data_IF_268238383183
#
_entry.id   IF_268238383183
#
_cell.length_a   1.000
_cell.length_b   1.000
_cell.length_c   1.000
_cell.angle_alpha   90.00
_cell.angle_beta   90.00
_cell.angle_gamma   90.00
#
_symmetry.space_group_name_H-M   'P 1'
#
loop_
_entity.id
_entity.type
_entity.pdbx_description
1 polymer ?
#
# COMPACT_ATOMS: atom_id res chain seq x y z
N UNK A 1 16.33 -1.55 67.05
CA UNK A 1 17.02 -1.33 65.99
C UNK A 1 16.60 -2.26 64.99
N UNK A 2 15.61 -2.94 64.67
CA UNK A 2 15.62 -4.27 64.14
C UNK A 2 14.50 -3.86 62.84
N UNK A 3 13.75 -2.85 63.46
CA UNK A 3 12.72 -2.57 61.94
C UNK A 3 13.06 -1.41 60.98
N UNK A 4 13.85 -0.49 61.73
CA UNK A 4 14.56 0.04 60.38
C UNK A 4 15.32 -0.84 59.11
N UNK A 5 15.79 -1.53 59.55
CA UNK A 5 16.63 -2.75 58.67
C UNK A 5 15.55 -3.55 57.51
N UNK A 6 14.24 -3.97 58.25
CA UNK A 6 12.90 -4.45 57.00
C UNK A 6 13.21 -3.56 56.23
N UNK A 7 12.48 -2.22 56.63
CA UNK A 7 11.88 -1.10 55.87
C UNK A 7 12.90 -0.96 54.41
N UNK A 8 14.39 -0.72 54.82
CA UNK A 8 15.07 -0.47 54.00
C UNK A 8 15.56 -1.34 52.40
N UNK A 9 14.99 -3.09 53.26
CA UNK A 9 14.54 -4.10 52.21
C UNK A 9 13.82 -4.06 51.65
N UNK A 10 12.62 -3.53 51.85
CA UNK A 10 11.72 -3.64 51.53
C UNK A 10 11.62 -2.47 50.33
N UNK A 11 11.81 -1.52 50.61
CA UNK A 11 12.17 -0.25 49.74
C UNK A 11 13.02 -0.35 48.48
N UNK A 12 13.85 -1.21 49.01
CA UNK A 12 15.03 -1.30 47.71
C UNK A 12 14.61 -2.48 46.90
N UNK A 13 13.59 -3.34 47.16
CA UNK A 13 12.79 -4.25 46.37
C UNK A 13 11.90 -3.82 45.83
N UNK A 14 11.16 -2.84 46.32
CA UNK A 14 10.49 -2.09 45.19
C UNK A 14 10.55 -1.09 43.76
N UNK A 15 12.39 -0.66 44.32
CA UNK A 15 12.85 -0.04 43.05
C UNK A 15 13.12 -1.05 42.42
N UNK A 16 14.14 -1.40 42.68
CA UNK A 16 15.08 -3.05 42.23
C UNK A 16 13.43 -3.35 40.65
N UNK A 17 12.28 -3.82 41.73
CA UNK A 17 11.11 -4.35 40.51
C UNK A 17 10.59 -3.30 39.38
N UNK A 18 10.54 -2.01 40.22
CA UNK A 18 10.10 -1.21 39.11
C UNK A 18 11.42 -0.83 38.03
N UNK A 19 12.36 -1.05 38.34
CA UNK A 19 13.37 -0.82 36.98
C UNK A 19 13.72 -2.14 36.62
N UNK A 20 13.35 -2.91 37.07
CA UNK A 20 13.12 -4.62 36.17
C UNK A 20 11.96 -4.05 35.45
N UNK A 21 10.87 -4.35 35.69
CA UNK A 21 9.64 -4.02 34.98
C UNK A 21 9.45 -2.90 33.81
N UNK A 22 9.98 -2.09 34.12
CA UNK A 22 10.73 -0.70 33.06
C UNK A 22 11.88 -1.29 32.26
N UNK A 23 12.84 -2.37 32.25
CA UNK A 23 13.83 -2.57 31.75
C UNK A 23 13.55 -3.63 30.76
N UNK A 24 12.32 -4.06 31.33
CA UNK A 24 11.58 -5.85 30.38
C UNK A 24 10.28 -5.27 29.28
N UNK A 25 9.86 -4.20 29.96
CA UNK A 25 8.95 -3.30 28.93
C UNK A 25 9.98 -2.87 27.83
N UNK A 26 10.49 -1.75 28.11
CA UNK A 26 11.51 -1.32 27.51
C UNK A 26 11.99 -2.04 26.37
N UNK A 27 12.28 -3.67 26.58
CA UNK A 27 13.38 -4.22 25.88
C UNK A 27 12.58 -5.09 25.14
N UNK A 28 11.07 -5.56 25.27
CA UNK A 28 10.25 -5.88 24.48
C UNK A 28 10.49 -5.76 22.90
N UNK A 29 10.64 -6.85 22.21
CA UNK A 29 10.88 -6.47 20.69
C UNK A 29 9.15 -5.80 20.21
N UNK A 30 8.75 -5.02 20.32
CA UNK A 30 7.96 -4.33 19.93
C UNK A 30 8.05 -3.88 18.77
N UNK A 31 9.27 -3.83 18.17
CA UNK A 31 9.73 -3.07 16.74
C UNK A 31 9.49 -4.46 15.61
N UNK A 32 9.62 -5.21 15.93
CA UNK A 32 9.59 -6.74 14.75
C UNK A 32 8.06 -6.72 14.58
N UNK A 33 7.15 -6.35 15.00
CA UNK A 33 5.74 -6.35 14.47
C UNK A 33 5.38 -5.91 13.31
N UNK A 34 6.32 -5.07 12.48
CA UNK A 34 6.06 -4.51 11.02
C UNK A 34 6.20 -6.16 10.52
N UNK A 35 5.09 -6.80 9.72
CA UNK A 35 4.37 -7.21 9.07
C UNK A 35 5.34 -7.07 7.71
N UNK A 36 6.61 -7.71 6.96
CA UNK A 36 6.96 -7.44 5.78
C UNK A 36 5.83 -7.43 4.53
N UNK A 37 5.16 -6.18 3.93
CA UNK A 37 4.77 -6.64 3.22
C UNK A 37 4.73 -7.69 2.44
N UNK A 38 3.30 -8.92 1.95
CA UNK A 38 3.74 -9.75 1.09
C UNK A 38 4.48 -9.31 -0.55
N UNK A 39 5.36 -9.87 -0.53
CA UNK A 39 5.86 -9.93 -1.61
C UNK A 39 5.04 -9.56 -2.90
N UNK A 40 5.12 -8.96 -3.46
CA UNK A 40 4.18 -9.00 -5.10
C UNK A 40 4.12 -10.10 -5.48
N UNK A 41 2.92 -10.38 -5.58
CA UNK A 41 2.31 -11.93 -6.55
C UNK A 41 2.62 -11.75 -7.52
N UNK A 42 2.84 -12.17 -8.54
CA UNK A 42 3.20 -12.34 -9.96
C UNK A 42 1.58 -12.54 -10.55
N UNK A 43 1.00 -11.17 -10.85
CA UNK A 43 -0.58 -11.42 -11.29
C UNK A 43 -0.09 -11.86 -12.97
N UNK A 44 -1.58 -12.97 -12.83
CA UNK A 44 -1.47 -13.08 -13.93
C UNK A 44 -2.33 -12.44 -14.78
N UNK A 45 -3.18 -12.19 -14.37
CA UNK A 45 -4.44 -11.35 -15.14
C UNK A 45 -4.41 -9.62 -15.75
N UNK A 46 -3.02 -8.92 -14.62
CA UNK A 46 -3.22 -7.48 -14.46
C UNK A 46 -2.96 -7.31 -13.05
N UNK A 47 -1.58 -6.69 -12.75
CA UNK A 47 -1.89 -6.68 -11.53
C UNK A 47 -2.77 -5.48 -10.67
N UNK A 48 -3.05 -5.61 -9.70
CA UNK A 48 -3.90 -4.55 -8.72
C UNK A 48 -3.59 -3.74 -8.60
N UNK A 49 -3.97 -2.32 -8.37
CA UNK A 49 -3.19 -1.03 -8.08
C UNK A 49 -2.49 -1.52 -6.52
N UNK A 50 -1.61 -1.35 -6.35
CA UNK A 50 -0.95 -1.03 -4.91
C UNK A 50 -1.43 -0.29 -3.82
N UNK A 51 -2.24 -0.49 -3.08
CA UNK A 51 -2.80 0.59 -1.84
C UNK A 51 -1.15 1.27 -0.88
N UNK A 52 -1.66 2.29 -0.98
CA UNK A 52 -0.90 3.27 0.08
C UNK A 52 -0.84 3.62 1.10
N UNK A 53 -2.65 3.98 1.38
CA UNK A 53 -3.44 4.26 2.43
C UNK A 53 -4.70 4.55 2.16
N UNK A 54 -5.77 4.49 3.25
CA UNK A 54 -5.36 4.18 4.56
C UNK A 54 -4.55 2.47 4.33
N UNK A 55 -4.02 2.12 5.46
CA UNK A 55 -3.60 0.87 5.65
C UNK A 55 -4.61 0.07 6.12
N UNK A 56 -4.57 -1.31 5.93
CA UNK A 56 -5.45 -2.35 6.31
C UNK A 56 -5.87 -2.31 8.27
N UNK A 57 -7.24 -1.97 8.56
CA UNK A 57 -7.08 -1.94 10.03
C UNK A 57 -6.90 -0.80 10.54
N UNK A 58 -6.96 0.33 9.23
CA UNK A 58 -6.55 2.06 9.96
C UNK A 58 -7.64 2.64 10.70
N UNK A 59 -7.48 2.90 11.83
CA UNK A 59 -8.39 3.99 12.49
C UNK A 59 -8.47 5.20 12.14
N UNK A 60 -9.48 6.02 11.76
CA UNK A 60 -9.08 7.70 11.88
C UNK A 60 -10.05 8.15 12.46
N UNK A 61 -10.01 9.30 12.27
CA UNK A 61 -11.07 10.56 13.80
C UNK A 61 -11.51 11.62 12.97
N UNK A 62 -11.65 11.51 11.25
CA UNK A 62 -12.95 12.47 11.02
C UNK A 62 -13.35 12.02 10.02
N UNK A 63 -14.39 12.58 9.39
CA UNK A 63 -15.48 11.91 8.70
C UNK A 63 -14.82 11.83 7.00
N UNK A 64 -13.70 12.60 7.06
CA UNK A 64 -13.03 12.39 5.72
C UNK A 64 -11.70 11.99 5.42
N UNK A 65 -11.67 10.64 4.33
CA UNK A 65 -10.35 9.80 4.55
C UNK A 65 -9.96 9.93 3.64
N UNK A 66 -8.53 10.49 2.93
CA UNK A 66 -8.17 9.98 1.87
C UNK A 66 -7.77 9.01 1.51
N UNK A 67 -7.45 8.26 0.15
CA UNK A 67 -7.26 6.93 -0.34
C UNK A 67 -6.49 7.30 -1.28
N UNK A 68 -5.46 6.96 -1.46
CA UNK A 68 -4.21 6.86 -2.38
C UNK A 68 -3.72 5.00 -2.13
N UNK A 69 -3.51 5.06 -3.49
CA UNK A 69 -2.79 4.09 -4.52
C UNK A 69 -1.69 4.39 -5.13
N UNK A 70 -0.99 3.38 -5.87
CA UNK A 70 0.10 3.56 -6.63
C UNK A 70 -0.35 3.35 -8.21
N UNK A 71 0.30 3.93 -9.08
CA UNK A 71 -0.01 3.86 -10.08
C UNK A 71 0.07 2.61 -11.33
N UNK A 72 -0.37 2.04 -12.26
CA UNK A 72 -0.32 0.94 -12.70
C UNK A 72 1.03 1.08 -13.39
N UNK A 73 1.48 -0.05 -13.68
CA UNK A 73 2.43 0.44 -15.17
C UNK A 73 1.84 -0.39 -16.55
N UNK A 74 1.91 0.26 -17.58
CA UNK A 74 1.20 -0.09 -19.22
C UNK A 74 2.46 -0.51 -19.90
N UNK A 75 2.07 -2.25 -20.62
CA UNK A 75 2.87 -3.03 -20.89
C UNK A 75 2.79 -2.74 -22.57
N UNK A 76 4.14 -2.27 -23.06
CA UNK A 76 4.24 -3.17 -24.79
C UNK A 76 4.92 -3.78 -25.20
N UNK A 77 4.78 -4.49 -26.62
CA UNK A 77 5.94 -4.88 -27.30
C UNK A 77 5.53 -4.72 -28.31
N UNK A 78 7.37 -4.22 -28.85
CA UNK A 78 7.62 -4.20 -29.97
C UNK A 78 8.61 -4.84 -31.18
N UNK A 79 7.70 -5.23 -32.36
CA UNK A 79 8.29 -5.80 -33.18
C UNK A 79 8.71 -5.30 -34.40
N UNK A 80 9.56 -5.66 -35.05
CA UNK A 80 10.52 -5.37 -36.03
C UNK A 80 11.14 -6.38 -36.84
N UNK A 81 10.64 -6.82 -38.09
CA UNK A 81 10.51 -7.73 -38.87
C UNK A 81 11.15 -7.37 -40.17
N UNK A 82 12.12 -7.90 -41.36
CA UNK A 82 12.28 -7.55 -42.70
C UNK A 82 11.26 -8.39 -43.38
N UNK A 83 10.72 -7.64 -44.25
CA UNK A 83 9.31 -8.19 -45.09
C UNK A 83 10.03 -8.91 -46.29
N UNK A 84 11.21 -8.75 -46.72
CA UNK A 84 11.96 -9.55 -47.71
C UNK A 84 12.18 -10.79 -47.30
N UNK A 85 12.27 -11.20 -45.78
CA UNK A 85 13.04 -12.74 -45.23
C UNK A 85 12.36 -13.12 -44.10
N UNK A 86 11.76 -11.99 -43.92
CA UNK A 86 10.22 -12.45 -42.80
C UNK A 86 11.55 -12.68 -41.24
N UNK A 87 12.62 -12.09 -41.13
CA UNK A 87 13.40 -12.06 -39.76
C UNK A 87 12.90 -10.90 -39.24
N UNK A 88 12.79 -11.45 -37.61
CA UNK A 88 13.04 -11.09 -36.91
C UNK A 88 14.19 -9.59 -36.64
N UNK A 89 14.13 -8.41 -36.59
CA UNK A 89 14.98 -8.33 -35.73
C UNK A 89 15.20 -7.11 -34.56
N UNK A 90 13.82 -7.32 -34.27
CA UNK A 90 13.67 -6.65 -32.76
C UNK A 90 12.62 -7.25 -32.32
N UNK A 91 12.60 -7.54 -31.23
CA UNK A 91 11.18 -8.01 -30.02
C UNK A 91 11.51 -8.17 -28.77
N UNK A 92 10.96 -7.02 -28.76
CA UNK A 92 10.93 -6.50 -27.41
C UNK A 92 9.93 -5.92 -26.37
N UNK A 93 9.56 -6.37 -24.87
CA UNK A 93 8.47 -6.31 -24.25
C UNK A 93 9.46 -4.58 -23.51
N UNK A 94 8.38 -3.52 -23.07
CA UNK A 94 8.81 -2.53 -22.84
C UNK A 94 8.05 -2.09 -21.91
N UNK A 95 8.06 -1.30 -21.09
CA UNK A 95 6.82 -0.68 -20.04
C UNK A 95 6.91 0.57 -19.75
N UNK A 96 6.30 1.31 -19.52
CA UNK A 96 6.00 2.93 -19.84
C UNK A 96 6.62 3.53 -20.47
N UNK A 97 7.55 3.08 -21.46
CA UNK A 97 8.09 3.84 -22.06
C UNK A 97 7.19 4.24 -23.38
N UNK A 98 7.47 4.97 -24.12
CA UNK A 98 6.36 5.45 -25.81
C UNK A 98 7.20 5.46 -26.78
N UNK A 99 8.40 5.06 -26.74
CA UNK A 99 10.06 4.59 -27.64
C UNK A 99 10.30 3.12 -27.75
N UNK A 100 11.15 2.80 -28.59
CA UNK A 100 11.95 1.64 -28.52
C UNK A 100 12.98 1.98 -29.58
N UNK A 101 14.33 1.81 -29.78
CA UNK A 101 15.54 1.92 -31.02
C UNK A 101 16.04 0.36 -31.07
N UNK A 102 15.93 0.25 -32.23
CA UNK A 102 16.38 -1.29 -32.72
C UNK A 102 17.90 -0.92 -32.98
N UNK A 103 19.20 -2.29 -32.95
CA UNK A 103 20.35 -2.16 -33.20
C UNK A 103 20.14 -1.70 -34.89
N UNK A 104 21.70 -1.84 -34.93
CA UNK A 104 22.20 -1.29 -36.66
C UNK A 104 21.45 -1.80 -37.55
N UNK A 105 20.45 -1.88 -38.24
CA UNK A 105 19.82 -2.58 -39.74
C UNK A 105 20.35 -2.28 -41.04
N UNK A 106 20.87 -3.31 -41.72
CA UNK A 106 20.96 -3.27 -43.21
C UNK A 106 20.29 -2.47 -44.10
N UNK A 107 20.19 -1.55 -44.78
CA UNK A 107 19.48 -1.48 -45.97
C UNK A 107 18.52 -2.40 -46.31
N UNK A 108 17.15 -1.93 -46.56
CA UNK A 108 15.95 -3.11 -46.24
C UNK A 108 14.56 -2.20 -46.39
N UNK A 109 13.36 -2.74 -45.80
CA UNK A 109 12.26 -2.62 -45.91
C UNK A 109 11.89 -3.36 -44.51
N UNK A 110 11.48 -2.83 -43.31
CA UNK A 110 11.30 -3.35 -42.25
C UNK A 110 9.41 -3.25 -41.89
N UNK A 111 9.00 -4.13 -41.83
CA UNK A 111 7.64 -4.06 -40.96
C UNK A 111 7.26 -3.78 -39.47
N UNK A 112 6.95 -2.66 -38.65
CA UNK A 112 7.09 -2.35 -37.36
C UNK A 112 5.09 -2.60 -37.13
N UNK A 113 5.65 -2.99 -35.84
CA UNK A 113 4.22 -3.59 -34.90
C UNK A 113 4.83 -3.16 -33.40
N UNK A 114 3.96 -2.09 -32.98
CA UNK A 114 3.69 -1.66 -31.64
C UNK A 114 2.01 -3.02 -31.11
N UNK A 115 2.73 -3.32 -30.33
CA UNK A 115 1.30 -3.92 -29.59
C UNK A 115 0.99 -3.37 -28.33
N UNK A 116 -0.19 -3.08 -27.78
CA UNK A 116 -0.68 -2.81 -26.46
C UNK A 116 -0.27 -4.08 -25.52
N UNK A 117 0.24 -4.43 -24.61
CA UNK A 117 0.25 -6.20 -23.70
C UNK A 117 -0.77 -5.94 -22.31
N UNK A 118 -1.48 -4.81 -22.23
CA UNK A 118 -2.30 -4.55 -21.02
C UNK A 118 -1.61 -3.64 -19.71
N UNK A 119 -2.51 -3.83 -18.43
CA UNK A 119 -1.64 -3.25 -17.63
C UNK A 119 -0.84 -4.55 -17.03
N UNK A 120 0.80 -4.27 -16.56
CA UNK A 120 1.68 -5.04 -16.40
C UNK A 120 1.40 -5.78 -15.52
N UNK A 121 2.07 -7.22 -15.43
CA UNK A 121 1.62 -8.51 -14.66
C UNK A 121 1.14 -9.10 -15.34
N UNK A 122 0.31 -8.70 -16.18
CA UNK A 122 -0.33 -10.29 -17.41
C UNK A 122 0.45 -10.91 -18.39
N UNK A 123 0.26 -12.47 -18.02
CA UNK A 123 1.02 -12.63 -18.77
C UNK A 123 0.38 -12.84 -20.42
N UNK A 124 1.63 -12.27 -21.42
CA UNK A 124 1.79 -11.68 -22.51
C UNK A 124 0.67 -12.92 -23.70
N UNK A 125 0.95 -14.30 -23.19
CA UNK A 125 0.31 -15.35 -24.12
C UNK A 125 -1.24 -15.29 -23.96
N UNK A 126 -1.55 -15.10 -22.94
CA UNK A 126 -3.25 -14.96 -22.51
C UNK A 126 -3.71 -13.80 -23.51
N UNK A 127 -3.04 -13.14 -23.14
CA UNK A 127 -3.85 -11.55 -23.87
C UNK A 127 -4.13 -11.35 -25.68
N UNK A 128 -2.90 -12.31 -26.10
CA UNK A 128 -2.74 -12.95 -28.10
C UNK A 128 -4.19 -13.72 -28.36
N UNK A 129 -4.37 -14.54 -27.15
CA UNK A 129 -5.35 -15.88 -27.91
C UNK A 129 -6.44 -15.01 -27.46
N UNK A 130 -7.32 -13.98 -27.43
CA UNK A 130 -8.31 -13.48 -27.04
C UNK A 130 -8.91 -12.41 -28.29
N UNK A 131 -8.13 -12.50 -29.32
CA UNK A 131 -8.17 -12.08 -30.70
C UNK A 131 -8.75 -10.14 -31.00
N UNK A 132 -8.08 -9.78 -29.67
CA UNK A 132 -8.25 -8.18 -29.59
C UNK A 132 -7.02 -7.77 -30.53
N UNK A 133 -7.57 -6.25 -31.18
CA UNK A 133 -7.06 -5.76 -31.92
C UNK A 133 -6.14 -4.82 -31.03
N UNK A 134 -4.86 -5.16 -30.62
CA UNK A 134 -4.01 -4.33 -30.00
C UNK A 134 -3.02 -3.43 -30.53
N UNK A 135 -3.36 -4.08 -31.69
CA UNK A 135 -2.03 -3.11 -32.57
C UNK A 135 -2.02 -1.32 -32.46
N UNK A 136 -1.23 -0.37 -31.64
CA UNK A 136 -0.69 0.45 -31.79
C UNK A 136 0.05 1.05 -33.14
N UNK A 137 1.05 0.58 -33.73
CA UNK A 137 1.24 1.04 -34.83
C UNK A 137 1.56 -0.46 -35.36
N UNK A 138 1.29 -0.24 -37.17
CA UNK A 138 1.44 -1.05 -37.95
C UNK A 138 1.71 -0.67 -39.36
N UNK A 139 3.06 -0.17 -38.87
CA UNK A 139 3.84 0.47 -40.41
C UNK A 139 4.52 -0.42 -41.02
N UNK A 140 5.47 0.61 -42.38
CA UNK A 140 6.91 -0.18 -42.84
C UNK A 140 7.65 1.11 -43.11
N UNK A 141 8.75 0.92 -43.18
CA UNK A 141 9.50 1.97 -43.39
C UNK A 141 10.65 1.16 -44.17
N UNK A 142 11.23 1.37 -45.08
CA UNK A 142 12.21 1.53 -46.13
C UNK A 142 13.80 2.57 -45.79
N UNK A 143 14.75 1.82 -45.56
CA UNK A 143 15.97 2.14 -44.92
C UNK A 143 17.05 1.51 -46.12
N UNK A 144 17.63 3.09 -47.20
CA UNK A 144 18.83 2.71 -47.82
C UNK A 144 19.92 2.59 -47.99
N UNK A 145 20.42 2.65 -46.29
CA UNK A 145 21.58 2.94 -45.91
C UNK A 145 21.33 2.53 -44.60
N UNK A 146 22.52 1.38 -44.01
CA UNK A 146 22.83 0.86 -42.63
C UNK A 146 22.33 1.75 -41.88
N UNK A 147 21.32 2.16 -40.73
CA UNK A 147 20.94 3.11 -39.68
C UNK A 147 19.51 1.85 -38.64
N UNK A 148 19.54 2.98 -37.48
CA UNK A 148 18.82 2.63 -36.57
C UNK A 148 16.98 3.03 -36.63
N UNK A 149 16.26 2.17 -36.49
CA UNK A 149 15.30 2.68 -36.42
C UNK A 149 14.62 2.81 -35.20
N UNK A 150 13.85 4.50 -34.92
CA UNK A 150 13.23 4.71 -33.80
C UNK A 150 12.06 4.68 -33.72
N UNK A 151 11.32 3.99 -32.80
CA UNK A 151 9.90 3.75 -32.95
C UNK A 151 9.13 4.39 -31.80
N UNK A 152 8.10 5.47 -32.44
CA UNK A 152 7.38 6.27 -31.19
C UNK A 152 6.07 6.15 -31.58
N UNK A 153 5.03 5.32 -30.30
CA UNK A 153 4.15 5.35 -30.39
C UNK A 153 2.88 6.07 -29.02
N UNK A 154 1.48 5.93 -28.97
CA UNK A 154 0.61 7.14 -28.28
C UNK A 154 0.10 6.46 -27.13
N UNK A 155 0.56 7.29 -25.89
CA UNK A 155 0.24 6.50 -24.41
C UNK A 155 -0.74 6.03 -24.60
N UNK A 156 -1.21 5.05 -24.00
CA UNK A 156 -2.61 4.26 -23.43
C UNK A 156 -2.80 4.64 -21.73
N UNK A 157 -4.11 5.41 -21.98
CA UNK A 157 -4.11 5.83 -20.29
C UNK A 157 -5.25 4.99 -19.77
N UNK A 158 -4.54 5.15 -18.54
CA UNK A 158 -5.59 4.15 -17.03
C UNK A 158 -5.89 5.23 -16.22
N UNK A 159 -6.93 4.94 -16.04
CA UNK A 159 -7.95 5.46 -15.09
C UNK A 159 -8.59 4.24 -13.98
N UNK A 160 -8.70 4.62 -12.46
CA UNK A 160 -8.88 3.93 -11.96
C UNK A 160 -10.76 3.97 -11.29
N UNK A 161 -10.44 3.01 -11.07
CA UNK A 161 -12.07 2.60 -9.86
C UNK A 161 -12.01 2.82 -8.89
N UNK A 162 -12.99 3.20 -7.72
CA UNK A 162 -12.86 2.82 -6.19
C UNK A 162 -14.03 2.53 -5.79
N UNK A 163 -14.26 1.24 -5.05
CA UNK A 163 -15.25 0.63 -4.05
C UNK A 163 -15.22 1.08 -2.53
N UNK A 164 -16.43 1.64 -2.58
CA UNK A 164 -16.24 1.66 -0.47
C UNK A 164 -17.58 0.86 0.11
N UNK A 165 -17.68 0.24 0.92
CA UNK A 165 -18.47 -0.67 1.36
C UNK A 165 -18.59 -0.64 3.04
N UNK A 166 -19.93 -0.19 3.66
CA UNK A 166 -20.04 -0.09 4.96
C UNK A 166 -19.71 -1.95 5.28
N UNK A 167 -19.44 -1.98 6.31
CA UNK A 167 -19.59 -3.19 7.15
C UNK A 167 -20.43 -2.96 8.60
N UNK A 168 -21.84 -3.62 8.37
CA UNK A 168 -22.79 -3.86 9.17
C UNK A 168 -22.38 -5.02 10.28
N UNK A 169 -22.03 -4.81 11.25
CA UNK A 169 -21.83 -6.15 12.58
C UNK A 169 -23.09 -6.04 13.43
N UNK A 170 -23.43 -7.11 13.04
CA UNK A 170 -24.90 -7.84 13.97
C UNK A 170 -24.75 -8.48 15.01
N UNK A 171 -25.28 -8.48 16.41
CA UNK A 171 -24.52 -9.35 17.06
C UNK A 171 -24.79 -10.67 16.66
N UNK A 172 -24.57 -11.72 16.84
CA UNK A 172 -24.42 -13.10 16.36
C UNK A 172 -24.62 -13.58 14.88
N UNK A 173 -24.75 -12.51 13.88
CA UNK A 173 -25.07 -12.85 13.09
C UNK A 173 -23.38 -12.77 11.83
N UNK A 174 -23.26 -13.12 10.58
CA UNK A 174 -22.37 -12.90 9.71
C UNK A 174 -22.68 -11.10 9.30
N UNK A 175 -21.15 -10.72 9.33
CA UNK A 175 -21.52 -9.01 9.39
C UNK A 175 -22.26 -8.88 7.54
N UNK A 176 -23.12 -8.39 7.29
CA UNK A 176 -23.72 -7.46 6.53
C UNK A 176 -22.98 -6.50 5.67
N UNK A 177 -22.38 -6.61 4.25
CA UNK A 177 -21.80 -5.67 3.45
C UNK A 177 -22.80 -5.07 2.70
N UNK A 178 -22.79 -3.71 2.54
CA UNK A 178 -23.29 -2.81 1.84
C UNK A 178 -22.52 -1.56 1.04
N UNK A 179 -22.40 -1.55 -0.39
CA UNK A 179 -21.65 -0.66 -0.83
C UNK A 179 -22.61 0.20 -0.84
N UNK A 180 -21.77 1.53 -0.37
CA UNK A 180 -22.06 2.86 -0.28
C UNK A 180 -21.72 4.13 -1.12
N UNK A 181 -20.55 4.06 -1.42
CA UNK A 181 -20.25 4.92 -2.64
C UNK A 181 -19.28 4.02 -3.60
N UNK A 182 -19.17 4.24 -5.22
CA UNK A 182 -18.44 3.92 -6.36
C UNK A 182 -18.31 5.43 -7.12
N UNK A 183 -17.12 4.89 -7.16
CA UNK A 183 -16.25 6.35 -8.95
C UNK A 183 -15.73 5.60 -9.52
N UNK A 184 -15.85 5.99 -10.49
CA UNK A 184 -15.11 5.17 -11.66
C UNK A 184 -14.41 6.10 -12.42
N UNK A 185 -13.94 6.30 -13.90
CA UNK A 185 -12.65 7.09 -14.26
C UNK A 185 -11.89 8.38 -13.37
N UNK A 186 -11.19 7.58 -12.59
CA UNK A 186 -10.31 8.93 -11.78
C UNK A 186 -9.41 8.58 -12.41
N UNK A 187 -8.76 9.60 -13.03
CA UNK A 187 -7.01 10.01 -13.98
C UNK A 187 -5.91 9.90 -12.30
N UNK A 188 -6.26 10.58 -11.17
CA UNK A 188 -5.31 10.56 -10.25
C UNK A 188 -5.20 9.06 -9.37
N UNK A 189 -4.12 9.16 -8.79
CA UNK A 189 -4.06 8.36 -7.74
C UNK A 189 -4.54 8.39 -6.71
N UNK A 190 -5.20 9.34 -6.07
CA UNK A 190 -5.81 9.41 -4.96
C UNK A 190 -7.35 9.93 -5.05
N UNK A 191 -8.17 9.50 -3.61
CA UNK A 191 -9.31 9.88 -3.98
C UNK A 191 -10.08 10.37 -2.40
N UNK A 192 -10.50 11.09 -2.48
CA UNK A 192 -11.49 12.29 -0.92
C UNK A 192 -12.58 11.27 -0.87
N UNK A 193 -13.12 11.07 0.20
CA UNK A 193 -14.30 10.57 0.85
C UNK A 193 -14.66 11.57 1.79
N UNK A 194 -15.87 12.19 2.10
CA UNK A 194 -16.14 13.15 3.12
C UNK A 194 -17.56 12.35 3.90
N UNK A 195 -18.33 11.30 3.78
CA UNK A 195 -19.42 10.89 4.16
C UNK A 195 -19.54 9.42 5.15
N UNK A 196 -18.25 9.62 6.16
CA UNK A 196 -17.67 8.62 6.75
C UNK A 196 -18.60 8.82 8.18
N UNK A 197 -19.64 8.01 8.80
CA UNK A 197 -20.18 7.80 10.02
C UNK A 197 -19.30 7.83 11.09
N UNK A 198 -19.29 7.98 12.41
CA UNK A 198 -18.34 7.84 13.11
C UNK A 198 -19.05 6.36 14.07
N UNK A 199 -17.90 5.49 14.36
CA UNK A 199 -17.88 4.22 14.97
C UNK A 199 -18.35 2.91 14.31
N UNK A 200 -18.19 3.49 12.55
CA UNK A 200 -18.06 2.41 11.89
C UNK A 200 -17.35 2.22 10.70
N UNK A 201 -17.17 0.62 10.30
CA UNK A 201 -16.18 0.44 9.78
C UNK A 201 -16.50 0.64 8.46
N UNK A 202 -15.94 0.50 7.34
CA UNK A 202 -15.77 0.20 6.11
C UNK A 202 -15.03 -0.48 5.40
N UNK A 203 -14.38 -1.19 4.36
CA UNK A 203 -13.69 -1.51 3.04
C UNK A 203 -14.02 -0.86 1.91
N UNK A 204 -12.71 -1.39 1.39
CA UNK A 204 -12.62 -0.57 0.42
C UNK A 204 -11.47 -1.30 -0.92
N UNK A 205 -11.77 -1.01 -1.54
CA UNK A 205 -10.98 -1.54 -3.03
C UNK A 205 -10.87 -0.64 -4.16
N UNK A 206 -9.91 -0.79 -4.90
CA UNK A 206 -9.37 0.03 -6.22
C UNK A 206 -8.81 -1.12 -7.14
N UNK A 207 -9.41 -0.55 -8.51
CA UNK A 207 -9.12 -1.55 -9.73
C UNK A 207 -8.47 -0.17 -11.16
N UNK A 208 -7.56 -0.57 -11.72
CA UNK A 208 -7.46 0.05 -13.17
C UNK A 208 -8.04 -0.18 -14.15
N UNK A 209 -8.46 0.25 -15.02
CA UNK A 209 -8.95 0.43 -16.25
C UNK A 209 -8.41 1.49 -17.46
N UNK A 210 -8.04 0.52 -18.39
CA UNK A 210 -7.71 1.09 -19.64
C UNK A 210 -8.26 2.11 -20.75
N UNK A 211 -7.88 2.43 -21.36
CA UNK A 211 -9.07 3.30 -22.66
C UNK A 211 -9.28 2.47 -23.39
N UNK A 212 -8.61 1.40 -23.49
CA UNK A 212 -9.77 0.00 -24.27
C UNK A 212 -10.49 -0.73 -23.38
N UNK A 213 -11.22 -0.57 -22.36
CA UNK A 213 -11.74 -1.23 -21.70
C UNK A 213 -11.31 -2.12 -21.28
N UNK A 214 -10.32 -2.75 -20.50
CA UNK A 214 -9.10 -3.66 -20.18
C UNK A 214 -9.52 -3.38 -18.37
N UNK A 215 -10.09 -4.02 -17.81
CA UNK A 215 -9.83 -3.78 -16.28
C UNK A 215 -8.97 -4.91 -15.77
N UNK A 216 -7.82 -4.45 -14.67
CA UNK A 216 -6.86 -5.15 -13.80
C UNK A 216 -8.11 -5.67 -12.58
N UNK A 217 -7.12 -6.88 -11.61
CA UNK A 217 -7.79 -7.03 -11.13
C UNK A 217 -8.49 -6.11 -9.65
N UNK A 218 -9.31 -6.32 -9.09
CA UNK A 218 -9.35 -5.26 -7.68
C UNK A 218 -8.06 -5.67 -6.60
N UNK A 219 -8.06 -4.49 -6.00
CA UNK A 219 -6.55 -4.50 -4.91
C UNK A 219 -7.36 -5.73 -3.82
N UNK A 220 -6.88 -6.31 -2.86
CA UNK A 220 -7.38 -6.82 -1.67
C UNK A 220 -8.10 -5.45 -1.10
N UNK A 221 -9.55 -5.89 -0.38
CA UNK A 221 -10.17 -4.74 0.24
C UNK A 221 -9.08 -4.56 1.68
N UNK A 222 -9.36 -3.20 2.13
CA UNK A 222 -8.61 -2.91 2.89
C UNK A 222 -9.91 -2.13 3.89
N UNK A 223 -9.78 -2.62 5.56
CA UNK A 223 -10.93 -1.86 6.43
C UNK A 223 -10.37 -0.49 6.67
N UNK A 224 -11.06 0.04 6.63
CA UNK A 224 -10.54 1.53 7.56
C UNK A 224 -12.06 1.94 8.64
N UNK A 225 -11.48 2.16 9.85
CA UNK A 225 -12.64 2.30 10.73
C UNK A 225 -12.35 3.56 11.60
N UNK A 226 -14.01 4.16 11.60
CA UNK A 226 -13.79 5.75 11.55
C UNK A 226 -14.03 5.88 12.98
N UNK A 227 -13.66 5.90 14.26
CA UNK A 227 -14.13 5.73 15.63
C UNK A 227 -12.76 6.56 16.06
N UNK A 228 -12.95 7.63 16.74
CA UNK A 228 -12.45 8.87 17.59
C UNK A 228 -11.57 8.51 18.72
N UNK A 229 -12.64 7.38 19.59
CA UNK A 229 -11.90 7.18 20.99
C UNK A 229 -10.66 5.68 21.01
N UNK A 230 -11.24 5.09 19.50
CA UNK A 230 -9.68 3.85 18.85
C UNK A 230 -8.75 4.49 18.77
N UNK A 231 -9.32 5.49 17.65
CA UNK A 231 -7.57 5.95 17.53
C UNK A 231 -6.70 6.97 17.96
N UNK A 232 -7.32 7.60 19.07
CA UNK A 232 -6.64 8.10 20.15
C UNK A 232 -6.52 7.00 21.40
N UNK A 233 -6.76 6.06 21.18
CA UNK A 233 -5.68 5.02 22.12
C UNK A 233 -5.03 4.12 21.40
N UNK A 234 -5.14 4.31 19.68
CA UNK A 234 -3.96 3.50 18.91
C UNK A 234 -2.85 4.49 18.77
N UNK A 235 -3.24 5.89 18.66
CA UNK A 235 -2.10 6.71 18.71
C UNK A 235 -1.16 6.69 20.17
N UNK A 236 -2.11 6.83 21.22
CA UNK A 236 -1.39 7.30 22.74
C UNK A 236 -0.55 5.93 22.45
N UNK A 237 -0.67 4.29 22.03
CA UNK A 237 0.13 3.51 22.37
C UNK A 237 1.15 2.59 21.88
N UNK A 238 0.98 3.62 20.37
CA UNK A 238 1.93 3.28 19.46
C UNK A 238 3.12 4.28 19.27
N UNK A 239 2.31 5.55 19.14
CA UNK A 239 3.42 6.74 18.89
C UNK A 239 3.78 7.77 20.21
N UNK A 240 3.12 7.32 21.03
CA UNK A 240 3.12 7.63 22.40
C UNK A 240 3.72 7.02 23.52
N UNK A 241 3.95 5.79 23.13
CA UNK A 241 4.43 4.85 24.48
C UNK A 241 5.63 4.87 25.55
N UNK A 242 6.22 5.62 24.38
CA UNK A 242 7.74 6.14 25.54
C UNK A 242 7.29 7.57 26.21
N UNK A 243 6.62 8.33 25.95
CA UNK A 243 6.62 9.46 26.62
C UNK A 243 5.12 9.08 27.90
N UNK A 244 4.37 7.96 27.27
CA UNK A 244 3.29 7.61 28.58
C UNK A 244 3.80 7.03 29.51
N UNK A 245 4.78 6.04 29.31
CA UNK A 245 5.54 4.95 29.94
C UNK A 245 5.94 5.65 30.81
N UNK A 246 7.26 6.92 30.40
CA UNK A 246 7.81 7.79 31.27
C UNK A 246 6.80 8.62 32.41
N UNK A 247 5.83 9.26 31.97
CA UNK A 247 4.53 9.72 32.80
C UNK A 247 4.12 8.55 33.84
N UNK A 248 4.36 7.57 34.02
CA UNK A 248 3.79 6.48 34.49
C UNK A 248 4.76 5.96 35.36
N UNK A 249 6.15 6.11 35.73
CA UNK A 249 6.85 5.75 35.59
C UNK A 249 7.08 7.51 36.91
N UNK A 250 7.35 8.32 36.32
CA UNK A 250 6.78 9.92 37.37
C UNK A 250 6.19 9.93 38.29
N UNK A 251 4.79 9.16 37.94
CA UNK A 251 3.59 9.44 38.93
C UNK A 251 3.90 8.26 39.66
N UNK A 252 4.16 7.30 39.39
CA UNK A 252 4.74 6.36 40.74
C UNK A 252 6.00 6.76 41.52
N UNK A 253 7.04 7.19 41.08
CA UNK A 253 7.74 8.26 41.50
C UNK A 253 7.13 9.57 42.70
N UNK A 254 6.47 10.08 42.03
CA UNK A 254 6.20 11.21 42.85
C UNK A 254 4.93 10.58 43.70
N UNK A 255 4.55 9.58 43.88
CA UNK A 255 3.31 8.95 44.96
C UNK A 255 4.45 8.46 46.10
N UNK A 256 5.78 7.89 45.60
CA UNK A 256 6.37 7.20 46.61
C UNK A 256 7.23 8.25 47.60
N UNK A 257 7.29 9.40 46.76
CA UNK A 257 8.11 10.43 47.24
C UNK A 257 6.71 11.59 48.38
N UNK A 258 5.89 11.48 47.88
CA UNK A 258 4.50 12.07 48.69
C UNK A 258 4.55 10.90 50.16
N UNK A 259 4.46 9.40 49.79
CA UNK A 259 4.34 8.44 50.91
C UNK A 259 5.73 8.77 51.99
N UNK A 260 6.92 8.87 51.55
CA UNK A 260 8.22 9.31 52.28
C UNK A 260 8.04 10.62 52.89
N UNK A 261 7.52 11.88 52.37
CA UNK A 261 7.84 12.93 52.94
C UNK A 261 6.45 13.17 53.96
N UNK A 262 4.90 12.32 54.03
CA UNK A 262 4.34 12.21 55.16
C UNK A 262 4.61 11.23 56.39
N UNK A 263 5.84 10.45 56.12
CA UNK A 263 6.38 9.64 57.21
C UNK A 263 7.41 10.29 57.93
N UNK A 264 8.18 11.60 57.14
CA UNK A 264 8.95 12.02 57.96
C UNK A 264 8.24 13.00 59.13
N UNK A 265 6.52 13.11 59.47
CA UNK A 265 6.42 13.98 60.91
C UNK A 265 7.25 13.92 61.61
N UNK A 266 7.69 14.47 62.60
CA UNK A 266 8.06 13.90 63.66
C UNK A 266 6.99 13.89 64.88
N UNK A 267 6.73 12.79 65.39
CA UNK A 267 6.07 12.65 66.56
C UNK A 267 7.06 13.45 67.97
N UNK A 268 6.64 14.55 67.98
CA UNK A 268 6.44 15.57 69.16
C UNK A 268 5.40 14.87 70.23
#
# INVERSE_FOLDING_TARGET
MSNRKVIWVRDALVIIFSIYVVFTVASAPWANLKMEPPLPETCETGCAPVVDFPENGYYHYQNSVTFEWNSVSVGYRVNVTEVGTGDVKMDKNVTNDLSSTTSRLPAGTYLIKVYYTGITGSTFSKLLEEGYNRTLVNDTVTIENSSKITVVWSEVTVNYGLEIRLIKETEGELPEIVKVHEVDMLEDTFYIYSNFENGKSYSWSVYAEDSKGNTSESSPFHVVNIDTTKFLAFELFNNWEIPFILLGVMLVIAMQAGVFLAREEPND
#
